data_IF_783382897078
#
_entry.id   IF_783382897078
#
_cell.length_a   1.000
_cell.length_b   1.000
_cell.length_c   1.000
_cell.angle_alpha   90.00
_cell.angle_beta   90.00
_cell.angle_gamma   90.00
#
_symmetry.space_group_name_H-M   'P 1'
#
loop_
_entity.id
_entity.type
_entity.pdbx_description
1 polymer ?
#
# COMPACT_ATOMS: atom_id res chain seq x y z
N UNK A 1 -4.04 -10.88 8.46
CA UNK A 1 -3.81 -10.27 9.22
C UNK A 1 -2.66 -9.17 9.20
N UNK A 2 -2.91 -8.05 8.84
CA UNK A 2 -1.76 -7.48 8.61
C UNK A 2 -1.37 -7.29 10.28
N UNK A 3 0.64 -7.37 10.18
CA UNK A 3 1.26 -7.24 11.13
C UNK A 3 1.28 -6.11 12.13
N UNK A 4 0.96 -5.62 13.38
CA UNK A 4 1.29 -4.38 13.74
C UNK A 4 2.75 -3.78 12.92
N UNK A 5 2.72 -2.66 12.89
CA UNK A 5 3.67 -1.54 11.67
C UNK A 5 4.89 -1.50 13.26
N UNK A 6 6.14 -2.16 12.77
CA UNK A 6 7.49 -1.98 13.69
C UNK A 6 8.43 -1.33 13.40
N UNK A 7 8.32 -0.19 12.43
CA UNK A 7 9.02 0.12 11.92
C UNK A 7 9.71 1.35 13.50
N UNK A 8 10.54 0.75 14.11
CA UNK A 8 10.80 1.64 15.03
C UNK A 8 12.11 2.62 14.43
N UNK A 9 12.26 3.91 15.25
CA UNK A 9 13.24 4.90 14.56
C UNK A 9 13.62 5.05 13.38
N UNK A 10 12.47 4.92 12.46
CA UNK A 10 12.40 5.20 10.58
C UNK A 10 11.46 6.74 10.66
N UNK A 11 12.16 7.49 10.25
CA UNK A 11 11.94 8.78 10.38
C UNK A 11 10.79 9.07 8.97
N UNK A 12 9.41 9.79 8.75
CA UNK A 12 8.83 9.82 8.08
C UNK A 12 9.29 10.51 6.72
N UNK A 13 8.81 9.70 5.53
CA UNK A 13 9.99 10.29 4.07
C UNK A 13 11.11 9.50 4.41
N UNK A 14 11.85 9.05 4.99
CA UNK A 14 12.85 7.93 4.79
C UNK A 14 12.08 6.61 4.13
N UNK A 15 13.44 6.18 3.35
CA UNK A 15 13.79 4.65 2.72
C UNK A 15 13.73 3.82 3.07
N UNK A 16 14.56 3.81 4.61
CA UNK A 16 14.89 3.20 5.38
C UNK A 16 14.67 1.69 5.83
N UNK A 17 13.24 1.34 5.08
CA UNK A 17 12.69 0.40 6.18
C UNK A 17 11.58 0.01 4.68
N UNK A 18 12.28 -0.01 3.28
CA UNK A 18 11.74 -0.87 2.29
C UNK A 18 12.10 -2.11 2.06
N UNK A 19 11.44 -2.97 1.07
CA UNK A 19 12.40 -4.00 0.95
C UNK A 19 11.80 -4.13 -0.56
N UNK A 20 12.56 -4.66 -1.62
CA UNK A 20 12.31 -4.78 -2.65
C UNK A 20 11.46 -5.68 -3.18
N UNK A 21 10.34 -5.93 -3.80
CA UNK A 21 9.31 -7.14 -3.74
C UNK A 21 9.86 -7.47 -5.56
N UNK A 22 9.51 -8.44 -6.11
CA UNK A 22 9.33 -8.75 -7.52
C UNK A 22 7.70 -8.48 -8.12
N UNK A 23 7.71 -7.98 -8.82
CA UNK A 23 6.47 -7.41 -9.34
C UNK A 23 5.94 -8.78 -10.35
N UNK A 24 4.25 -8.76 -9.95
CA UNK A 24 3.81 -9.16 -11.12
C UNK A 24 3.84 -9.29 -12.38
N UNK A 25 3.42 -9.70 -13.72
CA UNK A 25 3.48 -9.49 -14.95
C UNK A 25 3.24 -8.01 -15.57
N UNK A 26 2.05 -7.94 -14.89
CA UNK A 26 1.31 -6.87 -14.84
C UNK A 26 2.33 -5.14 -14.83
N UNK A 27 2.89 -5.18 -13.56
CA UNK A 27 3.64 -4.43 -12.86
C UNK A 27 4.94 -4.49 -12.98
N UNK A 28 5.12 -5.38 -14.17
CA UNK A 28 7.06 -5.28 -14.23
C UNK A 28 7.23 -4.07 -14.73
N UNK A 29 8.62 -3.66 -14.86
CA UNK A 29 9.17 -2.60 -14.75
C UNK A 29 9.92 -2.74 -16.07
N UNK A 30 10.12 -1.42 -17.38
CA UNK A 30 11.25 -2.25 -18.21
C UNK A 30 12.59 -2.12 -17.86
N UNK A 31 12.93 -2.06 -16.95
CA UNK A 31 14.71 -2.11 -16.56
C UNK A 31 14.65 -3.64 -15.32
N UNK A 32 13.40 -4.48 -15.43
CA UNK A 32 13.47 -5.58 -15.11
C UNK A 32 13.78 -5.33 -13.21
N UNK A 33 13.86 -4.11 -12.91
CA UNK A 33 13.83 -4.18 -11.39
C UNK A 33 12.54 -4.51 -10.32
N UNK A 34 12.80 -4.96 -9.16
CA UNK A 34 11.55 -5.07 -8.32
C UNK A 34 11.06 -3.68 -7.76
N UNK A 35 9.71 -3.65 -7.28
CA UNK A 35 9.36 -2.90 -6.95
C UNK A 35 9.64 -2.35 -5.36
N UNK A 36 10.34 -1.18 -4.53
CA UNK A 36 10.27 -1.02 -3.00
C UNK A 36 9.13 -0.56 -2.71
N UNK A 37 8.54 -1.41 -1.56
CA UNK A 37 7.87 -1.51 -1.16
C UNK A 37 8.04 -1.21 0.67
N UNK A 38 6.94 -0.51 1.75
CA UNK A 38 7.50 -0.63 3.18
C UNK A 38 7.40 -2.01 3.67
N UNK A 39 8.14 -2.29 4.31
CA UNK A 39 8.63 -3.35 4.81
C UNK A 39 7.39 -3.93 5.68
N UNK A 40 6.78 -3.32 6.30
CA UNK A 40 5.25 -3.28 7.04
C UNK A 40 4.36 -4.14 6.26
N UNK A 41 3.80 -3.44 5.15
CA UNK A 41 2.83 -3.71 3.90
C UNK A 41 3.17 -4.41 2.77
N UNK A 42 4.43 -5.16 3.24
CA UNK A 42 5.09 -5.97 1.82
C UNK A 42 4.05 -7.52 1.54
N UNK A 43 3.29 -8.20 2.62
CA UNK A 43 2.87 -8.94 2.92
C UNK A 43 1.27 -8.40 2.28
N UNK A 44 0.81 -7.30 2.33
CA UNK A 44 -1.04 -6.73 1.98
C UNK A 44 -0.54 -6.47 0.51
N UNK A 45 0.72 -5.95 0.21
CA UNK A 45 0.74 -5.52 -1.24
C UNK A 45 0.92 -6.57 -2.05
N UNK A 46 1.96 -7.69 -1.62
CA UNK A 46 2.08 -9.04 -2.65
C UNK A 46 0.43 -9.92 -2.65
N UNK A 47 -1.00 -9.51 -1.04
CA UNK A 47 -1.97 -10.22 -1.80
C UNK A 47 -2.69 -9.64 -2.58
N UNK A 48 -2.35 -7.88 -2.48
CA UNK A 48 -3.15 -7.10 -3.38
C UNK A 48 -2.82 -7.59 -4.65
N UNK A 49 -1.43 -7.82 -5.22
CA UNK A 49 -0.73 -7.80 -6.74
C UNK A 49 -1.62 -9.27 -6.98
N UNK A 50 -2.15 -10.37 -6.03
CA UNK A 50 -2.46 -11.64 -6.45
C UNK A 50 -3.75 -11.40 -6.76
N UNK A 51 -4.70 -10.19 -5.74
CA UNK A 51 -5.78 -10.19 -6.60
C UNK A 51 -6.32 -9.17 -8.09
N UNK A 52 -4.90 -8.81 -8.76
CA UNK A 52 -4.67 -8.14 -10.40
C UNK A 52 -4.97 -6.56 -9.85
N UNK A 53 -4.93 -6.36 -8.49
CA UNK A 53 -4.70 -4.89 -8.01
C UNK A 53 -3.48 -4.05 -8.10
N UNK A 54 -3.30 -3.16 -8.95
CA UNK A 54 -2.16 -2.25 -9.66
C UNK A 54 -2.05 -0.71 -8.01
N UNK A 55 -0.79 -0.98 -7.68
CA UNK A 55 -0.75 -0.65 -6.61
C UNK A 55 0.24 0.28 -6.84
N UNK A 56 -0.06 1.80 -6.33
CA UNK A 56 1.35 2.95 -7.38
C UNK A 56 2.02 3.79 -6.18
N UNK A 57 1.58 3.54 -5.05
CA UNK A 57 2.69 3.54 -3.76
C UNK A 57 1.63 3.11 -2.37
N UNK A 58 2.84 2.94 -0.81
CA UNK A 58 1.92 2.53 0.13
C UNK A 58 3.20 3.20 1.28
N UNK A 59 2.25 3.67 2.61
CA UNK A 59 3.09 3.76 3.56
C UNK A 59 2.49 2.95 4.73
N UNK A 60 3.01 2.55 5.48
CA UNK A 60 2.82 2.13 6.81
C UNK A 60 2.55 3.11 7.83
N UNK A 61 2.40 4.39 7.60
CA UNK A 61 2.07 5.67 8.21
C UNK A 61 3.04 5.77 9.80
N UNK A 62 4.29 4.57 9.60
CA UNK A 62 4.96 4.76 10.87
C UNK A 62 4.55 4.71 12.09
N UNK A 63 3.54 4.38 12.24
CA UNK A 63 3.12 3.75 13.40
C UNK A 63 2.38 5.58 14.45
N UNK A 64 2.37 6.57 13.73
CA UNK A 64 2.35 7.94 14.04
C UNK A 64 0.90 8.19 13.15
N UNK A 65 0.54 7.65 11.87
CA UNK A 65 -0.52 7.96 10.94
C UNK A 65 -1.19 6.74 10.47
N UNK A 66 -2.19 6.69 9.93
CA UNK A 66 -3.05 5.60 9.15
C UNK A 66 -2.11 5.14 8.42
N UNK A 67 -2.06 4.00 8.01
CA UNK A 67 -1.42 3.01 7.01
C UNK A 67 -2.48 3.29 5.69
N UNK A 68 -1.44 3.97 4.36
CA UNK A 68 -2.03 4.00 3.20
C UNK A 68 -1.76 3.16 2.32
N UNK A 69 -2.26 2.72 0.80
CA UNK A 69 -2.37 1.99 -0.08
C UNK A 69 -2.84 3.28 -1.12
N UNK A 70 -2.04 3.29 -2.16
CA UNK A 70 -2.36 4.10 -3.59
C UNK A 70 -2.32 3.29 -4.35
N UNK A 71 -3.59 3.11 -5.73
CA UNK A 71 -3.83 2.14 -6.63
C UNK A 71 -3.82 3.03 -7.88
N UNK A 72 -3.81 2.33 -8.83
CA UNK A 72 -4.10 3.25 -10.20
C UNK A 72 -5.99 3.77 -10.18
N UNK A 73 -6.29 4.28 -11.21
CA UNK A 73 -7.51 4.33 -11.01
C UNK A 73 -8.34 3.47 -11.58
N UNK A 74 -8.36 2.29 -12.57
CA UNK A 74 -8.57 0.95 -13.16
C UNK A 74 -8.50 0.10 -11.52
N UNK A 75 -7.70 0.20 -10.92
CA UNK A 75 -8.16 -0.63 -9.50
C UNK A 75 -9.07 -0.16 -8.49
N UNK A 76 -9.38 1.13 -8.50
CA UNK A 76 -10.04 1.55 -7.43
C UNK A 76 -11.41 0.56 -6.81
N UNK A 77 -12.16 0.47 -7.74
CA UNK A 77 -13.41 -0.57 -7.50
C UNK A 77 -13.05 -1.80 -7.00
N UNK A 78 -11.90 -2.30 -7.42
CA UNK A 78 -11.50 -3.74 -6.63
C UNK A 78 -10.86 -3.78 -5.69
N UNK A 79 -10.14 -2.54 -4.80
CA UNK A 79 -10.16 -2.18 -3.72
C UNK A 79 -11.21 -2.04 -2.62
N UNK A 80 -12.18 -1.22 -3.18
CA UNK A 80 -13.42 -1.33 -2.47
C UNK A 80 -14.20 -2.67 -2.60
N UNK A 81 -14.47 -3.21 -3.20
CA UNK A 81 -14.80 -4.65 -3.32
C UNK A 81 -13.73 -5.60 -2.67
N UNK A 82 -12.50 -5.18 -2.53
CA UNK A 82 -11.96 -6.09 -1.48
C UNK A 82 -12.26 -5.69 0.05
N UNK A 83 -12.46 -4.60 0.20
CA UNK A 83 -13.36 -4.18 1.55
C UNK A 83 -12.49 -3.04 2.52
N UNK A 84 -11.74 -2.41 1.25
CA UNK A 84 -10.90 -1.07 1.83
C UNK A 84 -11.64 0.37 1.78
N UNK A 85 -11.16 1.03 2.54
CA UNK A 85 -12.12 2.26 2.54
C UNK A 85 -11.27 3.55 1.57
N UNK A 86 -11.60 4.40 0.98
CA UNK A 86 -11.11 5.53 0.34
C UNK A 86 -10.71 6.56 1.76
N UNK A 87 -9.36 6.91 1.65
CA UNK A 87 -8.88 7.76 2.58
C UNK A 87 -9.88 9.01 2.73
N UNK A 88 -10.36 9.82 4.06
CA UNK A 88 -10.78 10.63 3.87
C UNK A 88 -10.06 12.12 3.76
N UNK A 89 -8.33 11.94 3.88
CA UNK A 89 -7.42 12.56 4.50
C UNK A 89 -7.23 13.02 3.04
N UNK A 90 -7.91 12.51 1.87
CA UNK A 90 -7.26 13.52 0.43
C UNK A 90 -8.87 14.29 0.15
N UNK A 91 -8.48 15.74 0.41
CA UNK A 91 -9.34 16.41 -0.15
C UNK A 91 -9.54 16.58 -1.71
N UNK A 92 -8.86 15.56 -2.43
CA UNK A 92 -9.12 15.29 -3.58
C UNK A 92 -9.79 14.03 -4.07
N UNK A 93 -11.07 13.88 -4.54
CA UNK A 93 -12.04 12.91 -5.07
C UNK A 93 -11.78 12.44 -5.91
N UNK A 94 -10.69 12.20 -6.63
CA UNK A 94 -9.75 11.50 -7.51
C UNK A 94 -8.79 10.64 -6.88
N UNK A 95 -8.92 11.11 -5.59
CA UNK A 95 -7.08 10.20 -5.09
C UNK A 95 -7.78 8.76 -4.96
N UNK A 96 -6.90 8.25 -5.41
CA UNK A 96 -6.82 6.62 -5.65
C UNK A 96 -5.71 5.97 -3.93
N UNK A 97 -6.33 6.82 -3.12
CA UNK A 97 -5.37 6.66 -1.72
C UNK A 97 -6.54 5.60 -0.80
N UNK A 98 -6.25 4.39 -0.33
CA UNK A 98 -6.83 3.81 0.59
C UNK A 98 -6.50 3.42 1.72
N UNK A 99 -7.56 3.87 2.57
CA UNK A 99 -6.63 3.48 4.09
C UNK A 99 -7.54 1.89 4.34
N UNK A 100 -6.98 1.23 5.37
CA UNK A 100 -7.61 -0.19 5.65
C UNK A 100 -8.91 -0.68 5.35
N UNK A 101 -9.09 -2.23 5.25
CA UNK A 101 -10.62 -2.61 5.40
C UNK A 101 -11.08 -2.25 6.87
N UNK A 102 -12.06 -1.92 6.28
CA UNK A 102 -13.31 -2.13 7.67
C UNK A 102 -12.64 -3.24 9.42
N UNK A 103 -12.37 -2.51 10.49
CA UNK A 103 -11.80 -3.21 11.15
C UNK A 103 -10.55 -3.52 11.44
N UNK A 104 -9.25 -2.39 11.41
CA UNK A 104 -8.22 -2.52 11.43
C UNK A 104 -7.97 -2.30 13.25
N UNK A 105 -7.10 -2.63 13.78
CA UNK A 105 -7.14 -2.56 15.27
C UNK A 105 -6.13 -0.83 15.25
N UNK A 106 -6.77 0.08 15.74
CA UNK A 106 -6.60 1.74 15.51
C UNK A 106 -5.71 1.22 16.74
#
# INVERSE_FOLDING_TARGET
>A
MIRSCTCRRVGMGSYDAQVELVPPPFLVRPDGRGICVDACLALEITELWRMGIRTTGCCCGHGDLEPTICVADESAEAMMNAGYLASALTVDPTSNVFTAKSGWPA
#
